data_IF_979072904899
#
_entry.id   IF_979072904899
#
_cell.length_a   1.000
_cell.length_b   1.000
_cell.length_c   1.000
_cell.angle_alpha   90.00
_cell.angle_beta   90.00
_cell.angle_gamma   90.00
#
_symmetry.space_group_name_H-M   'P 1'
#
loop_
_entity.id
_entity.type
_entity.pdbx_description
1 polymer ?
#
# COMPACT_ATOMS: atom_id res chain seq x y z
N UNK A 1 -12.34 33.18 -22.70
CA UNK A 1 -13.24 31.69 -23.01
C UNK A 1 -12.03 30.67 -23.21
N UNK A 2 -11.10 30.30 -24.23
CA UNK A 2 -10.22 29.84 -24.75
C UNK A 2 -9.44 29.26 -23.06
N UNK A 3 -8.60 30.32 -22.79
CA UNK A 3 -8.49 29.34 -21.49
C UNK A 3 -8.88 28.44 -20.11
N UNK A 4 -9.90 28.95 -19.93
CA UNK A 4 -11.13 27.93 -19.34
C UNK A 4 -11.02 26.74 -20.24
N UNK A 5 -11.19 26.70 -21.09
CA UNK A 5 -11.32 25.11 -21.91
C UNK A 5 -9.80 24.82 -22.16
N UNK A 6 -9.08 25.04 -22.19
CA UNK A 6 -7.77 24.76 -22.04
C UNK A 6 -7.20 24.22 -20.32
N UNK A 7 -7.78 24.92 -19.27
CA UNK A 7 -7.55 24.55 -17.97
C UNK A 7 -8.55 23.31 -17.90
N UNK A 8 -9.66 23.27 -18.36
CA UNK A 8 -10.95 22.28 -18.47
C UNK A 8 -9.92 21.04 -18.83
N UNK A 9 -9.69 21.11 -20.13
CA UNK A 9 -9.16 19.98 -20.90
C UNK A 9 -7.93 19.25 -20.06
N UNK A 10 -6.98 20.00 -19.54
CA UNK A 10 -5.43 19.85 -18.55
C UNK A 10 -6.34 19.53 -17.53
N UNK A 11 -6.92 19.54 -16.74
CA UNK A 11 -7.95 18.90 -15.43
C UNK A 11 -8.29 17.81 -15.79
N UNK A 12 -9.01 17.50 -16.94
CA UNK A 12 -9.43 15.64 -17.38
C UNK A 12 -8.45 15.15 -17.89
N UNK A 13 -7.33 15.39 -18.13
CA UNK A 13 -5.91 14.79 -18.31
C UNK A 13 -5.27 14.35 -16.87
N UNK A 14 -5.42 15.42 -16.54
CA UNK A 14 -4.50 14.74 -14.96
C UNK A 14 -5.47 13.79 -14.50
N UNK A 15 -6.99 13.87 -14.39
CA UNK A 15 -7.91 12.81 -13.67
C UNK A 15 -7.45 11.64 -14.31
N UNK A 16 -7.48 11.52 -16.00
CA UNK A 16 -7.28 10.38 -16.55
C UNK A 16 -6.11 9.86 -16.01
N UNK A 17 -5.03 10.41 -16.32
CA UNK A 17 -3.16 9.50 -15.80
C UNK A 17 -3.91 9.49 -14.10
N UNK A 18 -4.57 9.60 -13.37
CA UNK A 18 -4.35 9.06 -11.81
C UNK A 18 -5.16 8.34 -11.85
N UNK A 19 -6.32 8.13 -12.77
CA UNK A 19 -7.15 6.84 -12.88
C UNK A 19 -6.42 5.84 -13.34
N UNK A 20 -5.76 6.09 -14.44
CA UNK A 20 -5.07 5.16 -15.23
C UNK A 20 -3.97 4.51 -14.17
N UNK A 21 -3.15 5.52 -13.51
CA UNK A 21 -2.10 5.14 -12.42
C UNK A 21 -2.52 4.02 -11.53
N UNK A 22 -3.88 4.04 -11.11
CA UNK A 22 -4.38 3.47 -9.99
C UNK A 22 -5.05 2.27 -10.47
N UNK A 23 -5.18 1.93 -12.07
CA UNK A 23 -5.72 0.51 -12.20
C UNK A 23 -4.27 -0.18 -13.17
N UNK A 24 -3.49 0.89 -13.27
CA UNK A 24 -1.90 -0.15 -13.51
C UNK A 24 -1.41 -0.85 -12.59
N UNK A 25 -1.23 -0.34 -11.47
CA UNK A 25 -0.97 -1.01 -10.03
C UNK A 25 -2.00 -2.20 -9.91
N UNK A 26 -2.18 -3.38 -10.37
CA UNK A 26 -3.19 -4.37 -9.87
C UNK A 26 -3.03 -4.17 -8.44
N UNK A 27 -3.84 -3.45 -7.93
CA UNK A 27 -4.62 -3.19 -6.50
C UNK A 27 -4.93 -4.82 -5.47
N UNK A 28 -4.81 -5.67 -5.69
CA UNK A 28 -4.54 -6.94 -5.44
C UNK A 28 -3.24 -6.66 -3.96
N UNK A 29 -4.19 -6.84 -2.51
CA UNK A 29 -3.35 -6.57 -1.14
C UNK A 29 -2.53 -7.75 -1.32
N UNK A 30 -1.51 -7.60 -1.32
CA UNK A 30 0.03 -8.92 -1.06
C UNK A 30 -0.24 -9.63 -0.24
N UNK A 31 -1.05 -9.09 1.10
CA UNK A 31 -1.06 -10.29 1.90
C UNK A 31 -2.54 -11.38 1.51
N UNK A 32 -3.15 -10.78 0.65
CA UNK A 32 -4.23 -11.90 -0.12
C UNK A 32 -3.25 -12.64 -0.86
N UNK A 33 -2.82 -11.86 -1.79
CA UNK A 33 -1.66 -12.64 -2.90
C UNK A 33 -0.97 -13.57 -2.21
N UNK A 34 0.29 -13.38 -1.51
CA UNK A 34 1.20 -14.03 -0.83
C UNK A 34 0.74 -14.59 0.28
N UNK A 35 -0.23 -14.64 1.32
CA UNK A 35 -0.40 -14.73 2.17
C UNK A 35 0.02 -14.09 3.79
N UNK A 36 -0.31 -14.70 4.69
CA UNK A 36 -0.10 -14.34 5.94
C UNK A 36 1.62 -14.70 5.97
N UNK A 37 2.11 -16.01 5.44
CA UNK A 37 3.60 -16.94 6.67
C UNK A 37 4.58 -16.04 5.21
N UNK A 38 4.52 -15.68 4.36
CA UNK A 38 5.20 -15.39 3.36
C UNK A 38 5.39 -13.66 3.52
N UNK A 39 4.39 -12.70 4.20
CA UNK A 39 4.68 -11.77 4.16
C UNK A 39 4.50 -11.10 5.52
N UNK A 40 4.89 -12.37 6.86
CA UNK A 40 5.41 -12.43 7.94
C UNK A 40 7.18 -12.68 7.51
N UNK A 41 7.80 -13.03 6.74
CA UNK A 41 8.48 -12.79 6.06
C UNK A 41 9.59 -11.67 5.55
N UNK A 42 8.23 -10.96 4.91
CA UNK A 42 8.80 -9.64 4.82
C UNK A 42 8.89 -8.94 5.96
N UNK A 43 8.03 -8.61 6.40
CA UNK A 43 7.55 -7.76 7.49
C UNK A 43 8.73 -7.95 8.52
N UNK A 44 9.66 -9.62 8.57
CA UNK A 44 10.46 -9.62 9.74
C UNK A 44 11.68 -8.65 9.40
N UNK A 45 11.67 -8.17 7.99
CA UNK A 45 12.83 -7.34 7.48
C UNK A 45 12.85 -5.69 7.98
N UNK A 46 11.23 -5.54 8.35
CA UNK A 46 11.18 -4.01 8.26
C UNK A 46 11.71 -3.57 10.35
N UNK A 47 12.16 -2.06 10.21
CA UNK A 47 11.94 -1.84 11.57
C UNK A 47 10.69 -1.97 12.71
N UNK A 48 10.99 -1.38 13.83
CA UNK A 48 9.43 -1.65 14.72
C UNK A 48 8.69 -0.87 14.27
N UNK A 49 8.82 0.27 13.99
CA UNK A 49 8.47 1.60 13.62
C UNK A 49 7.55 1.00 11.90
N UNK A 50 8.10 0.13 11.35
CA UNK A 50 7.06 0.08 10.57
C UNK A 50 6.28 -1.36 10.46
N UNK A 51 7.01 -2.09 11.57
CA UNK A 51 5.99 -3.07 11.56
C UNK A 51 4.53 -2.50 12.27
N UNK A 52 4.74 -1.67 13.43
CA UNK A 52 3.61 -1.65 13.88
C UNK A 52 2.50 0.06 12.79
N UNK A 53 2.97 0.36 11.61
CA UNK A 53 2.31 0.89 10.61
C UNK A 53 1.33 -0.34 9.99
N UNK A 54 1.95 -1.10 9.75
CA UNK A 54 1.33 -2.57 9.28
C UNK A 54 -0.26 -2.61 10.20
N UNK A 55 0.03 -2.81 11.39
CA UNK A 55 -1.05 -2.77 12.07
C UNK A 55 -2.53 -2.15 11.91
N UNK A 56 -2.19 -0.43 11.39
CA UNK A 56 -3.71 -0.13 10.84
C UNK A 56 -3.46 0.35 9.17
N UNK A 57 -2.95 -0.49 8.11
CA UNK A 57 -3.27 -0.94 6.87
C UNK A 57 -4.60 -1.74 6.58
N UNK A 58 -4.71 -2.89 7.38
CA UNK A 58 -5.87 -3.40 6.45
C UNK A 58 -6.35 -4.47 8.25
N UNK A 59 -7.36 -5.47 7.97
CA UNK A 59 -7.45 -6.17 9.09
C UNK A 59 -6.60 -7.81 9.16
N UNK A 60 -5.69 -7.83 7.22
CA UNK A 60 -5.18 -8.91 6.86
C UNK A 60 -3.80 -8.66 7.05
N UNK A 61 -3.50 -7.45 6.95
CA UNK A 61 -2.05 -6.65 7.46
C UNK A 61 -1.58 -6.64 8.99
N UNK A 62 -2.89 -6.67 10.08
CA UNK A 62 -2.89 -6.47 11.36
C UNK A 62 -2.57 -8.25 11.43
N UNK A 63 -3.55 -9.21 11.26
CA UNK A 63 -2.80 -10.59 11.14
C UNK A 63 -1.56 -10.97 11.38
N UNK A 64 -0.87 -10.08 10.03
CA UNK A 64 0.85 -10.81 9.85
C UNK A 64 1.36 -9.69 11.30
N UNK A 65 1.21 -8.32 11.43
CA UNK A 65 1.84 -7.49 12.07
C UNK A 65 1.95 -7.77 13.93
N UNK A 66 0.58 -8.47 14.14
CA UNK A 66 0.39 -9.06 15.51
C UNK A 66 1.33 -10.04 15.97
N UNK A 67 2.17 -10.69 15.27
CA UNK A 67 3.12 -11.80 15.69
C UNK A 67 4.50 -11.45 16.42
N UNK A 68 4.35 -11.69 17.62
CA UNK A 68 5.05 -11.13 18.55
C UNK A 68 6.66 -11.36 18.71
N UNK A 69 7.01 -12.24 17.62
CA UNK A 69 8.43 -12.56 16.93
C UNK A 69 9.04 -11.12 15.79
N UNK A 70 7.57 -10.44 15.31
CA UNK A 70 8.18 -9.52 14.42
C UNK A 70 8.81 -8.36 15.40
N UNK A 71 8.22 -8.14 16.68
CA UNK A 71 8.82 -7.05 17.38
C UNK A 71 9.95 -7.72 18.48
N UNK A 72 9.88 -9.00 18.68
CA UNK A 72 11.65 -9.24 18.99
C UNK A 72 12.43 -8.54 18.57
N UNK A 73 13.84 -8.11 19.62
CA UNK A 73 14.76 -7.28 18.77
C UNK A 73 15.79 -8.43 18.05
N UNK A 74 16.02 -7.40 16.85
CA UNK A 74 16.66 -7.93 15.81
C UNK A 74 18.25 -7.79 16.10
N UNK A 75 18.78 -9.30 16.26
CA UNK A 75 20.23 -9.49 16.10
C UNK A 75 20.91 -8.80 15.32
#
# INVERSE_FOLDING_TARGET
MAEAEEWERRKRGRRRRWRRGRRESDGSDPVEVLGQEVMGLVVELLDARSVARCTAVSRAWFGVAADNRLWAPKV
#
